data_IF_642964517614
#
_entry.id   IF_642964517614
#
_cell.length_a   1.000
_cell.length_b   1.000
_cell.length_c   1.000
_cell.angle_alpha   90.00
_cell.angle_beta   90.00
_cell.angle_gamma   90.00
#
_symmetry.space_group_name_H-M   'P 1'
#
loop_
_entity.id
_entity.type
_entity.pdbx_description
1 polymer ?
#
# COMPACT_ATOMS: atom_id res chain seq x y z
N UNK A 1 9.52 22.37 3.73
CA UNK A 1 8.80 21.15 3.88
C UNK A 1 7.94 20.82 4.78
N UNK A 2 8.44 20.86 6.39
CA UNK A 2 7.90 20.82 7.80
C UNK A 2 6.34 20.91 7.33
N UNK A 3 5.77 22.31 7.35
CA UNK A 3 4.24 23.06 7.17
C UNK A 3 3.76 21.63 5.74
N UNK A 4 4.16 21.36 4.98
CA UNK A 4 3.78 20.89 3.68
C UNK A 4 3.43 19.25 3.92
N UNK A 5 4.22 18.93 4.93
CA UNK A 5 3.89 17.16 5.61
C UNK A 5 3.28 17.73 6.42
N UNK A 6 3.15 18.25 7.30
CA UNK A 6 2.02 18.36 8.24
C UNK A 6 0.69 18.53 8.13
N UNK A 7 0.27 19.25 7.11
CA UNK A 7 -0.43 19.46 6.12
C UNK A 7 -1.60 18.18 5.56
N UNK A 8 -0.46 17.62 4.28
CA UNK A 8 -0.93 15.63 3.65
C UNK A 8 -0.97 15.43 4.96
N UNK A 9 -0.49 14.76 5.89
CA UNK A 9 -0.62 14.18 6.74
C UNK A 9 -2.20 14.57 7.57
N UNK A 10 -2.17 15.77 7.79
CA UNK A 10 -3.49 16.19 8.53
C UNK A 10 -4.69 15.72 7.54
N UNK A 11 -4.28 15.84 6.02
CA UNK A 11 -6.02 15.42 5.73
C UNK A 11 -6.24 14.15 4.94
N UNK A 12 -5.08 13.29 5.03
CA UNK A 12 -4.86 12.16 5.42
C UNK A 12 -5.56 11.83 6.12
N UNK A 13 -5.40 12.12 7.88
CA UNK A 13 -6.27 11.16 8.92
C UNK A 13 -7.56 11.84 9.11
N UNK A 14 -7.80 13.41 8.41
CA UNK A 14 -9.26 13.49 7.76
C UNK A 14 -10.38 12.99 7.47
N UNK A 15 -9.27 12.46 6.25
CA UNK A 15 -10.22 11.60 5.28
C UNK A 15 -10.06 9.95 5.58
N UNK A 16 -9.45 9.07 6.23
CA UNK A 16 -9.30 7.76 6.20
C UNK A 16 -10.00 7.91 7.84
N UNK A 17 -9.51 8.35 9.19
CA UNK A 17 -10.14 8.08 9.89
C UNK A 17 -11.94 7.98 10.05
N UNK A 18 -12.32 8.89 9.70
CA UNK A 18 -13.67 9.04 9.73
C UNK A 18 -14.55 8.09 9.12
N UNK A 19 -13.76 7.77 7.44
CA UNK A 19 -14.52 6.48 6.84
C UNK A 19 -14.02 5.76 7.35
N UNK A 20 -13.34 5.41 8.79
CA UNK A 20 -13.13 4.04 9.30
C UNK A 20 -14.18 4.13 10.09
N UNK A 21 -14.12 5.38 11.15
CA UNK A 21 -14.95 4.99 12.67
C UNK A 21 -16.55 4.85 12.01
N UNK A 22 -16.85 5.65 10.68
CA UNK A 22 -18.67 5.42 9.99
C UNK A 22 -18.52 4.13 9.75
N UNK A 23 -17.55 3.75 8.66
CA UNK A 23 -17.85 1.90 8.27
C UNK A 23 -17.72 1.08 9.30
N UNK A 24 -16.67 1.20 10.30
CA UNK A 24 -17.01 0.16 11.26
C UNK A 24 -18.85 0.30 12.13
N UNK A 25 -18.92 1.85 12.31
CA UNK A 25 -20.02 1.79 13.31
C UNK A 25 -21.56 1.28 12.07
N UNK A 26 -21.37 1.56 10.86
CA UNK A 26 -22.54 0.80 9.87
C UNK A 26 -22.52 -0.49 9.94
N UNK A 27 -21.23 -0.98 9.71
CA UNK A 27 -20.93 -2.59 9.45
C UNK A 27 -20.78 -3.29 9.90
N UNK A 28 -19.70 -3.26 11.28
CA UNK A 28 -19.34 -3.40 12.34
C UNK A 28 -18.81 -5.01 12.23
N UNK A 29 -19.03 -5.91 12.24
CA UNK A 29 -19.18 -7.54 12.07
C UNK A 29 -19.40 -8.11 11.01
N UNK A 30 -20.29 -7.41 10.26
CA UNK A 30 -21.20 -7.89 9.38
C UNK A 30 -20.16 -7.48 7.79
N UNK A 31 -18.84 -6.87 7.99
CA UNK A 31 -18.05 -6.94 6.77
C UNK A 31 -17.53 -8.00 6.36
N UNK A 32 -17.77 -9.16 5.19
CA UNK A 32 -17.07 -10.50 4.85
C UNK A 32 -15.49 -10.38 5.31
N UNK A 33 -15.12 -11.05 6.18
CA UNK A 33 -13.39 -10.80 6.64
C UNK A 33 -12.80 -11.57 5.50
N UNK A 34 -13.37 -12.07 4.25
CA UNK A 34 -13.04 -12.75 3.10
C UNK A 34 -11.91 -11.74 2.30
N UNK A 35 -10.63 -11.31 2.52
CA UNK A 35 -9.97 -10.23 1.91
C UNK A 35 -9.94 -10.82 0.17
N UNK A 36 -10.04 -9.23 -0.15
CA UNK A 36 -10.05 -9.12 -1.79
C UNK A 36 -9.67 -10.10 -2.72
N UNK A 37 -10.92 -10.80 -3.51
CA UNK A 37 -11.82 -9.78 -4.26
C UNK A 37 -13.13 -9.47 -3.27
N UNK A 38 -13.56 -9.75 -2.00
CA UNK A 38 -14.73 -10.45 -1.64
C UNK A 38 -14.63 -9.68 0.01
N UNK A 39 -13.81 -8.80 0.39
CA UNK A 39 -13.71 -8.34 1.64
C UNK A 39 -12.94 -6.41 1.79
N UNK A 40 -13.86 -5.88 2.37
CA UNK A 40 -13.57 -4.38 3.00
C UNK A 40 -14.76 -4.02 2.50
N UNK A 41 -14.96 -2.44 2.54
CA UNK A 41 -15.67 -1.64 2.98
C UNK A 41 -16.70 -1.49 1.92
N UNK A 42 -16.24 -1.21 0.31
CA UNK A 42 -17.25 -1.80 -0.60
C UNK A 42 -17.42 -2.73 -1.06
N UNK A 43 -17.44 -4.04 -0.17
CA UNK A 43 -18.07 -5.01 -0.64
C UNK A 43 -19.26 -5.32 0.44
N UNK A 44 -18.68 -5.18 1.67
CA UNK A 44 -20.20 -4.18 2.98
C UNK A 44 -21.35 -3.25 2.27
N UNK A 45 -20.95 -2.58 1.66
CA UNK A 45 -21.59 -1.25 1.11
C UNK A 45 -22.63 -2.12 -0.17
N UNK A 46 -21.89 -2.95 -1.02
CA UNK A 46 -23.09 -3.34 -2.07
C UNK A 46 -23.62 -4.32 -1.39
N UNK A 47 -23.20 -5.48 -0.41
CA UNK A 47 -23.95 -6.15 0.24
C UNK A 47 -25.21 -5.69 1.17
N UNK A 48 -24.99 -5.11 1.75
CA UNK A 48 -25.89 -4.24 2.45
C UNK A 48 -26.77 -3.18 2.17
N UNK A 49 -26.79 -2.18 1.41
CA UNK A 49 -26.95 -1.44 0.44
C UNK A 49 -27.02 -1.43 -0.89
N UNK A 50 -27.05 -2.47 -1.84
CA UNK A 50 -26.39 -2.62 -3.20
C UNK A 50 -28.05 -1.95 -3.61
N UNK A 51 -28.82 -3.03 -2.61
CA UNK A 51 -30.17 -3.32 -3.74
C UNK A 51 -31.45 -1.56 -3.32
N UNK A 52 -30.94 -0.58 -2.52
CA UNK A 52 -31.64 0.06 -1.96
C UNK A 52 -31.00 1.11 -2.37
N UNK A 53 -29.87 1.39 -2.71
CA UNK A 53 -28.74 2.61 -3.52
C UNK A 53 -28.96 2.30 -5.28
N UNK A 54 -29.88 3.61 -6.16
CA UNK A 54 -29.46 4.15 -7.31
C UNK A 54 -28.19 3.54 -7.67
N UNK A 55 -28.43 2.74 -8.91
CA UNK A 55 -28.00 2.38 -10.27
C UNK A 55 -26.63 3.55 -10.20
N UNK A 56 -27.08 4.61 -10.43
CA UNK A 56 -26.16 6.10 -11.05
C UNK A 56 -25.21 5.88 -9.91
N UNK A 57 -25.59 6.33 -7.99
CA UNK A 57 -24.74 6.39 -6.90
C UNK A 57 -23.58 5.26 -7.02
N UNK A 58 -23.86 4.10 -7.52
CA UNK A 58 -22.67 2.67 -7.91
C UNK A 58 -21.98 2.75 -8.59
N UNK A 59 -22.46 3.39 -9.85
CA UNK A 59 -21.56 3.47 -10.90
C UNK A 59 -20.85 4.29 -10.49
N UNK A 60 -21.09 5.90 -9.97
CA UNK A 60 -20.30 6.76 -9.97
C UNK A 60 -18.84 6.67 -8.75
N UNK A 61 -19.93 5.66 -8.07
CA UNK A 61 -17.87 4.78 -7.09
C UNK A 61 -17.34 3.99 -7.69
N UNK A 62 -18.02 3.61 -8.46
CA UNK A 62 -16.68 2.20 -9.65
C UNK A 62 -15.73 3.45 -10.29
N UNK A 63 -16.81 4.16 -11.01
CA UNK A 63 -16.07 5.35 -12.14
C UNK A 63 -14.83 5.50 -11.49
N UNK A 64 -14.97 6.47 -9.83
CA UNK A 64 -13.94 7.05 -8.70
C UNK A 64 -12.81 6.02 -9.11
N UNK A 65 -13.30 5.08 -7.95
CA UNK A 65 -12.01 3.70 -7.99
C UNK A 65 -11.49 3.74 -8.95
N UNK A 66 -11.80 3.68 -10.25
CA UNK A 66 -11.00 2.80 -11.55
C UNK A 66 -10.27 4.43 -11.95
N UNK A 67 -10.61 5.65 -11.83
CA UNK A 67 -10.02 6.78 -11.96
C UNK A 67 -8.71 6.98 -11.13
N UNK A 68 -9.13 6.61 -9.92
CA UNK A 68 -7.89 6.60 -8.96
C UNK A 68 -7.00 5.60 -8.93
N UNK A 69 -7.17 4.40 -9.30
CA UNK A 69 -6.77 3.03 -9.83
C UNK A 69 -5.46 3.56 -11.01
N UNK A 70 -6.10 4.23 -11.85
CA UNK A 70 -5.49 4.26 -13.49
C UNK A 70 -4.22 5.53 -13.13
N UNK A 71 -5.05 6.45 -12.26
CA UNK A 71 -3.73 7.77 -11.60
C UNK A 71 -2.82 7.45 -10.88
N UNK A 72 -3.05 6.56 -9.82
CA UNK A 72 -2.26 5.38 -8.72
C UNK A 72 -0.79 4.98 -9.13
N UNK A 73 -1.78 4.06 -10.69
CA UNK A 73 -0.45 3.24 -11.03
C UNK A 73 0.48 4.26 -11.94
N UNK A 74 -0.19 5.18 -12.67
CA UNK A 74 1.30 5.92 -13.21
C UNK A 74 2.19 6.71 -12.46
N UNK A 75 2.12 7.29 -10.85
CA UNK A 75 2.53 7.51 -10.06
C UNK A 75 3.82 6.57 -9.53
N UNK A 76 3.01 5.46 -9.48
CA UNK A 76 4.09 3.83 -8.59
C UNK A 76 4.56 3.98 -9.71
N UNK A 77 4.63 3.60 -10.99
CA UNK A 77 5.56 2.85 -11.70
C UNK A 77 6.39 4.31 -12.40
N UNK A 78 6.05 5.24 -12.10
CA UNK A 78 7.46 6.35 -12.48
C UNK A 78 8.68 6.28 -11.40
N UNK A 79 8.72 6.02 -10.74
CA UNK A 79 10.53 5.33 -9.89
C UNK A 79 10.93 4.07 -10.67
N UNK A 80 9.73 3.32 -11.16
CA UNK A 80 10.59 2.32 -12.01
C UNK A 80 10.90 2.53 -13.04
N UNK A 81 9.86 3.15 -13.75
CA UNK A 81 10.45 3.91 -15.02
C UNK A 81 11.96 4.25 -15.56
N UNK A 82 11.93 5.15 -14.37
CA UNK A 82 13.27 6.42 -13.74
C UNK A 82 14.67 5.00 -13.51
N UNK A 83 14.14 4.24 -13.01
CA UNK A 83 15.52 3.55 -12.43
C UNK A 83 15.97 2.62 -13.61
N UNK A 84 14.64 2.17 -14.31
CA UNK A 84 15.12 1.57 -15.92
C UNK A 84 15.90 2.22 -16.46
N UNK A 85 15.81 3.54 -17.05
CA UNK A 85 16.45 4.16 -17.54
C UNK A 85 17.36 4.31 -17.25
N UNK A 86 18.04 5.03 -16.12
CA UNK A 86 19.35 5.23 -15.57
C UNK A 86 19.67 4.02 -15.74
N UNK A 87 19.60 2.84 -15.73
CA UNK A 87 20.05 1.36 -15.63
C UNK A 87 20.67 1.14 -17.03
N UNK A 88 19.70 1.58 -17.99
CA UNK A 88 20.29 1.79 -19.60
C UNK A 88 21.13 3.23 -19.94
N UNK A 89 20.93 4.36 -19.40
CA UNK A 89 21.92 5.47 -19.58
C UNK A 89 23.38 4.38 -19.08
N UNK A 90 23.47 4.33 -17.75
CA UNK A 90 24.73 3.88 -17.24
C UNK A 90 25.15 2.64 -17.94
N UNK A 91 24.63 1.94 -18.59
CA UNK A 91 25.12 0.66 -19.42
C UNK A 91 25.44 1.04 -20.84
N UNK A 92 24.71 1.98 -21.48
CA UNK A 92 25.14 2.17 -22.85
C UNK A 92 26.04 3.60 -22.88
N UNK A 93 25.88 4.22 -22.04
CA UNK A 93 26.20 5.20 -22.30
C UNK A 93 25.73 6.72 -23.01
N UNK A 94 24.45 6.48 -23.35
CA UNK A 94 23.74 6.97 -24.09
C UNK A 94 22.66 7.51 -24.19
N UNK A 95 21.94 8.21 -24.45
CA UNK A 95 20.40 8.58 -23.84
C UNK A 95 19.44 7.73 -24.43
N UNK A 96 17.98 7.53 -23.73
CA UNK A 96 17.06 6.34 -23.47
C UNK A 96 16.86 6.78 -25.06
N UNK A 97 16.85 5.74 -25.91
CA UNK A 97 15.79 6.31 -27.46
C UNK A 97 14.25 6.26 -27.11
N UNK A 98 13.38 7.34 -27.48
CA UNK A 98 11.85 7.34 -27.31
C UNK A 98 11.75 5.32 -27.46
N UNK A 99 11.43 5.01 -28.12
CA UNK A 99 11.09 3.44 -28.31
C UNK A 99 11.62 2.36 -27.54
N UNK A 100 12.87 3.00 -26.61
CA UNK A 100 13.18 1.86 -26.01
C UNK A 100 12.24 2.22 -24.48
N UNK A 101 12.22 3.48 -24.37
CA UNK A 101 11.33 4.05 -23.47
C UNK A 101 9.98 3.53 -23.32
N UNK A 102 9.40 3.22 -24.48
CA UNK A 102 8.08 2.57 -24.89
C UNK A 102 8.08 1.51 -25.08
N UNK A 103 9.27 0.76 -24.62
CA UNK A 103 9.55 -0.40 -24.73
C UNK A 103 9.16 -1.36 -22.99
N UNK A 104 9.94 -0.13 -22.18
CA UNK A 104 9.75 -0.59 -20.86
C UNK A 104 8.95 -0.36 -20.41
N UNK A 105 8.10 0.48 -21.28
CA UNK A 105 6.43 0.98 -20.72
C UNK A 105 5.60 -0.28 -20.67
N UNK A 106 5.72 -0.70 -22.37
CA UNK A 106 4.97 -1.78 -22.09
C UNK A 106 5.24 -3.52 -21.50
N UNK A 107 6.30 -3.36 -21.78
CA UNK A 107 7.15 -4.49 -20.68
C UNK A 107 6.87 -4.44 -19.24
N UNK A 108 6.86 -3.17 -18.46
CA UNK A 108 6.13 -3.49 -17.32
C UNK A 108 5.10 -3.30 -17.42
N UNK A 109 3.95 -2.50 -17.80
CA UNK A 109 2.75 -3.16 -17.99
C UNK A 109 2.15 -4.28 -18.58
N UNK A 110 2.48 -5.32 -19.19
CA UNK A 110 2.75 -6.56 -19.38
C UNK A 110 2.88 -7.42 -18.47
N UNK A 111 4.02 -7.46 -18.01
CA UNK A 111 4.42 -8.22 -16.94
C UNK A 111 3.39 -7.71 -15.42
N UNK A 112 3.22 -6.71 -15.12
CA UNK A 112 2.00 -6.13 -14.05
C UNK A 112 0.61 -6.76 -14.42
N UNK A 113 0.45 -6.67 -15.66
CA UNK A 113 -0.47 -7.47 -16.18
C UNK A 113 -0.89 -9.01 -15.86
N UNK A 114 0.30 -9.72 -16.56
CA UNK A 114 0.59 -10.97 -16.48
C UNK A 114 0.39 -11.63 -14.67
N UNK A 115 0.89 -10.40 -13.64
CA UNK A 115 1.73 -11.09 -12.29
C UNK A 115 -0.39 -10.99 -11.68
N UNK A 116 -0.88 -9.98 -12.34
CA UNK A 116 -2.50 -9.51 -12.02
C UNK A 116 -3.43 -10.90 -12.25
N UNK A 117 -3.28 -11.07 -13.56
CA UNK A 117 -4.11 -12.34 -13.67
C UNK A 117 -3.55 -13.91 -13.05
N UNK A 118 -2.49 -13.81 -13.18
CA UNK A 118 -1.43 -15.24 -13.03
C UNK A 118 -1.47 -15.43 -10.98
N UNK A 119 -1.52 -14.42 -10.45
CA UNK A 119 -1.73 -14.03 -9.05
C UNK A 119 -2.84 -13.59 -8.29
N UNK A 120 -4.20 -13.93 -8.53
CA UNK A 120 -5.22 -13.31 -7.94
C UNK A 120 -5.31 -12.84 -6.08
N UNK A 121 -4.77 -14.01 -5.63
CA UNK A 121 -4.27 -13.36 -3.91
C UNK A 121 -3.25 -12.65 -3.94
N UNK A 122 -2.56 -11.81 -4.46
CA UNK A 122 -1.79 -10.85 -4.14
C UNK A 122 -2.11 -9.75 -3.11
N UNK A 123 -3.62 -9.55 -3.26
CA UNK A 123 -4.25 -8.52 -2.15
C UNK A 123 -4.18 -9.38 -1.08
N UNK A 124 -4.51 -10.62 -0.55
CA UNK A 124 -3.91 -11.79 0.72
C UNK A 124 -2.58 -10.94 1.15
N UNK A 125 -1.65 -10.68 0.55
CA UNK A 125 -0.41 -10.72 0.76
C UNK A 125 0.13 -9.23 1.05
N UNK A 126 -1.07 -8.40 0.68
CA UNK A 126 -0.43 -6.92 0.98
C UNK A 126 -0.08 -6.20 2.34
N UNK A 127 -0.54 -6.83 3.16
CA UNK A 127 -0.62 -7.22 5.11
C UNK A 127 0.97 -7.51 5.13
N UNK A 128 1.27 -8.35 4.74
CA UNK A 128 2.38 -9.30 5.01
C UNK A 128 3.72 -8.22 4.43
N UNK A 129 2.95 -7.90 2.90
CA UNK A 129 4.22 -6.89 2.05
C UNK A 129 4.41 -6.01 3.01
N UNK A 130 3.53 -5.37 3.45
CA UNK A 130 3.37 -3.99 4.40
C UNK A 130 3.85 -3.85 5.58
N UNK A 131 3.83 -4.92 5.92
CA UNK A 131 4.55 -5.60 7.45
C UNK A 131 6.39 -5.38 7.61
N UNK A 132 5.99 -6.38 6.10
CA UNK A 132 7.85 -6.36 6.03
C UNK A 132 8.77 -4.79 5.65
N UNK A 133 7.56 -3.60 5.25
CA UNK A 133 8.02 -2.51 4.72
C UNK A 133 7.90 -1.88 5.60
N UNK A 134 7.54 -1.70 7.06
CA UNK A 134 7.30 -0.99 8.48
C UNK A 134 8.57 -0.60 8.98
N UNK A 135 9.43 -1.25 8.86
CA UNK A 135 11.03 -1.25 9.32
C UNK A 135 11.56 -0.04 8.83
N UNK A 136 10.97 0.51 7.23
CA UNK A 136 11.92 1.00 6.78
C UNK A 136 11.42 2.21 6.60
N UNK A 137 10.11 2.52 7.28
CA UNK A 137 8.96 3.52 7.32
C UNK A 137 9.28 4.15 8.54
N UNK A 138 9.43 3.60 9.96
CA UNK A 138 9.29 3.73 10.95
C UNK A 138 10.69 3.61 11.77
N UNK A 139 10.98 2.37 11.39
CA UNK A 139 12.53 1.97 12.59
C UNK A 139 13.39 2.91 11.98
N UNK A 140 13.64 2.62 10.74
CA UNK A 140 15.35 3.37 9.94
C UNK A 140 15.68 4.52 10.10
N UNK A 141 14.26 5.25 9.77
CA UNK A 141 14.74 7.08 10.04
C UNK A 141 15.55 7.14 11.70
N UNK A 142 14.36 6.91 12.21
CA UNK A 142 14.89 6.64 13.80
C UNK A 142 16.59 6.39 14.48
N UNK A 143 16.32 4.98 13.75
CA UNK A 143 17.93 4.89 14.42
C UNK A 143 18.92 5.40 13.39
N UNK A 144 19.04 5.75 12.04
CA UNK A 144 19.92 6.80 11.05
C UNK A 144 20.15 7.59 12.21
N UNK A 145 18.99 8.89 12.59
CA UNK A 145 19.03 9.82 13.47
C UNK A 145 20.23 9.79 14.43
N UNK A 146 19.86 8.47 15.27
CA UNK A 146 20.69 8.43 16.22
C UNK A 146 22.13 8.35 15.80
N UNK A 147 22.32 7.50 14.92
CA UNK A 147 23.74 7.25 14.75
C UNK A 147 24.39 8.58 13.92
N UNK A 148 23.95 9.26 13.22
CA UNK A 148 24.15 10.40 12.39
C UNK A 148 24.58 11.45 13.59
N UNK A 149 23.50 11.86 14.40
CA UNK A 149 23.32 12.74 15.24
C UNK A 149 24.59 12.53 16.75
N UNK A 150 24.69 11.47 17.16
CA UNK A 150 25.48 11.15 18.16
C UNK A 150 24.42 11.97 19.07
N UNK A 151 23.67 11.76 19.76
CA UNK A 151 22.86 12.49 21.47
C UNK A 151 23.25 11.82 22.69
N UNK A 152 23.26 13.16 23.08
CA UNK A 152 24.04 12.49 24.39
C UNK A 152 22.76 11.22 25.49
N UNK A 153 23.63 9.99 25.49
CA UNK A 153 22.93 8.92 26.36
C UNK A 153 21.74 9.88 27.09
N UNK A 154 20.97 9.02 27.17
CA UNK A 154 19.69 9.50 28.14
C UNK A 154 19.00 10.76 28.31
N UNK A 155 19.38 11.58 26.74
CA UNK A 155 18.87 13.15 26.10
C UNK A 155 17.17 12.34 26.15
N UNK A 156 16.62 13.20 26.38
CA UNK A 156 14.97 12.81 25.84
C UNK A 156 14.84 12.81 24.05
N UNK A 157 15.27 13.59 23.47
CA UNK A 157 15.18 13.45 22.04
C UNK A 157 15.72 11.90 21.78
N UNK A 158 17.28 11.53 22.13
CA UNK A 158 17.71 9.94 22.58
C UNK A 158 16.47 9.15 22.73
N UNK A 159 15.83 8.95 23.88
CA UNK A 159 15.05 8.46 24.50
C UNK A 159 13.69 8.42 23.37
N UNK A 160 12.95 9.43 22.99
CA UNK A 160 11.87 9.71 21.68
C UNK A 160 11.96 8.88 20.61
N UNK A 161 13.33 8.93 19.93
CA UNK A 161 13.75 8.34 18.85
C UNK A 161 14.11 6.95 19.12
N UNK A 162 14.53 5.88 20.31
CA UNK A 162 14.57 5.28 20.50
C UNK A 162 13.48 4.02 20.64
N UNK A 163 12.21 4.52 21.29
CA UNK A 163 11.34 4.22 21.81
C UNK A 163 10.39 3.98 20.44
N UNK A 164 10.15 5.28 19.44
CA UNK A 164 9.39 5.29 18.30
C UNK A 164 10.02 4.24 17.30
N UNK A 165 12.11 4.02 17.50
CA UNK A 165 12.43 2.79 16.38
C UNK A 165 12.00 1.49 17.04
N UNK A 166 11.89 1.17 18.40
CA UNK A 166 11.78 0.17 18.59
C UNK A 166 10.15 -0.14 18.81
N UNK A 167 9.19 0.55 19.17
CA UNK A 167 7.66 0.30 18.69
C UNK A 167 8.10 -0.12 17.39
N UNK A 168 8.54 0.81 16.05
CA UNK A 168 7.94 0.10 14.92
C UNK A 168 8.35 -1.33 14.51
N UNK A 169 9.46 -1.52 15.07
CA UNK A 169 10.15 -3.06 15.07
C UNK A 169 9.09 -3.85 15.52
N UNK A 170 8.76 -3.35 16.73
CA UNK A 170 7.62 -4.41 17.63
C UNK A 170 6.39 -4.47 16.60
N UNK A 171 5.66 -2.98 16.13
CA UNK A 171 4.60 -2.98 15.27
C UNK A 171 5.02 -4.55 13.97
N UNK A 172 6.16 -4.16 13.59
CA UNK A 172 6.26 -4.72 11.88
C UNK A 172 6.39 -6.35 12.88
N UNK A 173 6.71 -6.85 13.48
CA UNK A 173 6.75 -8.36 14.11
C UNK A 173 5.51 -8.73 14.27
N UNK A 174 4.85 -7.96 14.76
CA UNK A 174 3.06 -8.32 14.97
C UNK A 174 2.29 -7.96 14.13
N UNK A 175 2.63 -7.07 13.14
CA UNK A 175 2.06 -7.25 12.06
C UNK A 175 2.01 -8.47 10.94
N UNK A 176 3.38 -9.14 10.88
CA UNK A 176 3.89 -10.17 9.77
C UNK A 176 3.27 -11.38 10.62
N UNK A 177 3.58 -11.52 11.72
CA UNK A 177 3.26 -12.54 12.85
C UNK A 177 1.43 -12.45 12.32
N UNK A 178 0.62 -11.68 12.70
CA UNK A 178 -0.89 -11.71 12.40
C UNK A 178 -1.54 -11.69 11.00
N UNK A 179 -0.65 -11.21 9.78
CA UNK A 179 -0.78 -11.71 8.66
C UNK A 179 -0.44 -13.29 8.18
N UNK A 180 0.88 -13.90 8.65
CA UNK A 180 1.13 -14.85 8.28
C UNK A 180 0.18 -16.24 9.33
N UNK A 181 -0.35 -15.83 10.69
CA UNK A 181 -1.86 -16.51 11.29
C UNK A 181 -2.92 -16.75 10.37
N UNK A 182 -2.97 -15.35 9.50
CA UNK A 182 -4.36 -15.14 8.96
C UNK A 182 -4.21 -15.80 7.38
N UNK A 183 -3.14 -15.70 6.73
CA UNK A 183 -2.48 -16.61 6.09
C UNK A 183 -2.74 -18.28 6.15
N UNK A 184 -2.54 -18.48 7.02
CA UNK A 184 -2.66 -19.90 7.37
C UNK A 184 -4.11 -20.57 7.83
N UNK A 185 -4.66 -19.39 8.53
CA UNK A 185 -6.07 -20.14 8.88
C UNK A 185 -6.92 -20.27 7.85
N UNK A 186 -7.03 -19.49 7.10
CA UNK A 186 -7.31 -19.28 5.52
C UNK A 186 -7.39 -19.63 4.50
N UNK A 187 -5.90 -20.29 4.65
CA UNK A 187 -5.30 -21.34 3.61
C UNK A 187 -4.68 -20.63 1.98
N UNK A 188 -4.01 -20.43 2.05
CA UNK A 188 -3.19 -20.13 0.42
C UNK A 188 -4.06 -20.97 -0.97
N UNK A 189 -5.08 -21.12 -0.96
CA UNK A 189 -5.73 -21.81 -2.24
C UNK A 189 -5.14 -20.97 -3.60
N UNK A 190 -4.05 -21.50 -3.87
CA UNK A 190 -3.01 -21.26 -5.00
C UNK A 190 -4.19 -21.47 -6.35
N UNK A 191 -5.41 -20.31 -6.55
CA UNK A 191 -5.84 -20.48 -7.75
C UNK A 191 -5.10 -19.56 -8.83
N UNK A 192 -3.79 -20.16 -9.37
CA UNK A 192 -3.46 -19.56 -10.42
C UNK A 192 -4.14 -19.48 -11.58
N UNK A 193 -4.80 -18.43 -12.53
CA UNK A 193 -5.12 -18.18 -13.70
C UNK A 193 -6.62 -18.16 -13.19
N UNK A 194 -7.39 -18.00 -12.14
CA UNK A 194 -9.09 -18.29 -11.72
C UNK A 194 -8.99 -16.85 -11.06
N UNK A 195 -9.29 -16.00 -11.58
CA UNK A 195 -9.61 -14.73 -10.61
C UNK A 195 -10.81 -14.31 -10.13
#
# INVERSE_FOLDING_TARGET
MWRGVTVSYALIALSLFPLAIAGYWVYGNKVPADYMPKGGLLTGFVQHHGHTTSKFVKGLIYMLIIINSLCSYQIYAMPVFDNLEMRYISSKNRQCPWWVRTGFRICFGGISYLVAVAFPFLGRLAALIGGITLPLTYAYPCFMWILIKKPRPNSAMWCINLLLGCLGMILAVLLILAASWNLHDQGVNGNFFKP
#
